data_IF_869802729354
#
_entry.id   IF_869802729354
#
_cell.length_a   1.000
_cell.length_b   1.000
_cell.length_c   1.000
_cell.angle_alpha   90.00
_cell.angle_beta   90.00
_cell.angle_gamma   90.00
#
_symmetry.space_group_name_H-M   'P 1'
#
loop_
_entity.id
_entity.type
_entity.pdbx_description
1 polymer ?
#
# COMPACT_ATOMS: atom_id res chain seq x y z
N UNK A 1 -50.08 -17.78 -70.93
CA UNK A 1 -49.97 -17.95 -69.66
C UNK A 1 -48.85 -18.36 -68.68
N UNK A 2 -48.58 -17.13 -68.10
CA UNK A 2 -47.35 -17.54 -67.74
C UNK A 2 -47.34 -17.23 -66.13
N UNK A 3 -46.93 -18.85 -65.06
CA UNK A 3 -46.99 -19.19 -64.01
C UNK A 3 -45.97 -18.52 -63.35
N UNK A 4 -45.94 -17.61 -62.56
CA UNK A 4 -44.95 -17.23 -61.58
C UNK A 4 -44.74 -17.73 -60.17
N UNK A 5 -44.14 -18.58 -59.69
CA UNK A 5 -43.94 -18.88 -58.26
C UNK A 5 -43.22 -17.83 -57.60
N UNK A 6 -43.90 -17.52 -56.70
CA UNK A 6 -42.89 -17.11 -55.25
C UNK A 6 -42.30 -17.72 -54.58
N UNK A 7 -40.93 -18.02 -54.67
CA UNK A 7 -40.02 -18.16 -53.14
C UNK A 7 -40.35 -17.41 -52.56
N UNK A 8 -40.56 -18.01 -50.98
CA UNK A 8 -40.51 -16.77 -49.83
C UNK A 8 -39.82 -17.05 -48.99
N UNK A 9 -38.38 -16.90 -48.90
CA UNK A 9 -37.24 -17.14 -48.26
C UNK A 9 -37.26 -17.18 -46.84
N UNK A 10 -37.59 -17.60 -45.81
CA UNK A 10 -37.43 -17.40 -44.62
C UNK A 10 -35.80 -17.25 -43.79
N UNK A 11 -35.76 -15.89 -43.64
CA UNK A 11 -34.53 -15.37 -43.16
C UNK A 11 -34.41 -15.98 -41.40
N UNK A 12 -33.92 -17.38 -40.61
CA UNK A 12 -34.04 -17.42 -39.44
C UNK A 12 -32.57 -16.71 -38.59
N UNK A 13 -33.00 -15.43 -38.18
CA UNK A 13 -32.09 -15.02 -37.04
C UNK A 13 -31.60 -15.62 -35.96
N UNK A 14 -30.74 -16.42 -35.72
CA UNK A 14 -30.00 -17.23 -34.89
C UNK A 14 -29.85 -16.09 -34.23
N UNK A 15 -30.04 -15.42 -32.95
CA UNK A 15 -29.77 -14.23 -31.95
C UNK A 15 -29.23 -15.83 -30.59
N UNK A 16 -28.03 -15.75 -31.05
CA UNK A 16 -27.08 -16.02 -30.25
C UNK A 16 -26.69 -15.06 -28.78
N UNK A 17 -28.09 -15.91 -27.98
CA UNK A 17 -27.49 -15.18 -26.12
C UNK A 17 -26.03 -15.36 -25.68
N UNK A 18 -25.55 -14.63 -26.05
CA UNK A 18 -23.84 -14.61 -24.87
C UNK A 18 -24.42 -14.32 -23.52
N UNK A 19 -24.45 -15.58 -23.00
CA UNK A 19 -24.73 -16.12 -21.25
C UNK A 19 -23.24 -15.30 -20.65
N UNK A 20 -23.29 -14.33 -19.67
CA UNK A 20 -21.96 -13.52 -19.17
C UNK A 20 -21.38 -14.19 -18.65
N UNK A 21 -20.45 -14.82 -18.84
CA UNK A 21 -19.25 -15.54 -17.87
C UNK A 21 -19.42 -15.47 -17.01
N UNK A 22 -19.72 -16.11 -15.86
CA UNK A 22 -19.54 -15.95 -14.69
C UNK A 22 -18.12 -15.85 -14.48
N UNK A 23 -17.79 -14.75 -13.36
CA UNK A 23 -16.38 -14.71 -13.06
C UNK A 23 -16.23 -15.60 -12.38
N UNK A 24 -14.79 -16.49 -12.72
CA UNK A 24 -14.61 -17.60 -12.00
C UNK A 24 -13.56 -17.14 -10.42
N UNK A 25 -14.29 -17.68 -9.77
CA UNK A 25 -13.39 -17.13 -8.09
C UNK A 25 -12.24 -16.98 -8.18
N UNK A 26 -11.67 -16.38 -7.68
CA UNK A 26 -10.14 -16.24 -7.72
C UNK A 26 -10.00 -16.14 -6.54
N UNK A 27 -8.89 -17.15 -6.36
CA UNK A 27 -7.82 -16.86 -4.47
C UNK A 27 -6.58 -16.58 -4.83
N UNK A 28 -6.26 -15.54 -4.24
CA UNK A 28 -4.70 -15.80 -3.91
C UNK A 28 -4.32 -15.22 -2.89
N UNK A 29 -2.56 -14.93 -2.71
CA UNK A 29 -2.51 -14.41 -1.26
C UNK A 29 -1.59 -13.33 -1.94
N UNK A 30 -1.46 -11.98 -0.88
CA UNK A 30 -0.29 -11.29 -0.94
C UNK A 30 0.14 -11.18 0.40
N UNK A 31 1.39 -10.68 0.36
CA UNK A 31 1.98 -10.62 1.89
C UNK A 31 2.55 -8.72 2.35
N UNK A 32 2.12 -8.62 3.72
CA UNK A 32 2.30 -6.94 4.14
C UNK A 32 3.27 -7.03 4.98
N UNK A 33 4.70 -6.29 4.69
CA UNK A 33 5.44 -5.90 5.68
C UNK A 33 5.80 -4.54 5.51
N UNK A 34 6.67 -4.18 6.62
CA UNK A 34 6.95 -3.21 6.93
C UNK A 34 7.90 -2.33 8.07
N UNK A 35 8.83 -1.55 8.15
CA UNK A 35 9.33 -1.09 9.49
C UNK A 35 10.55 -2.11 9.75
N UNK A 36 11.00 -2.74 8.95
CA UNK A 36 11.95 -3.49 8.99
C UNK A 36 13.23 -3.55 7.12
N UNK A 37 14.16 -3.26 7.46
CA UNK A 37 15.51 -4.20 8.99
C UNK A 37 14.77 -2.16 9.59
N UNK A 38 15.17 -2.38 10.60
CA UNK A 38 15.01 -1.77 11.56
C UNK A 38 16.02 -1.26 12.38
N UNK A 39 16.29 -2.27 13.28
CA UNK A 39 17.51 -1.95 14.31
C UNK A 39 18.90 -2.60 13.44
N UNK A 40 19.65 -2.18 12.36
CA UNK A 40 20.71 -2.31 12.00
C UNK A 40 22.26 -2.10 12.91
N UNK A 41 22.84 -2.79 12.42
CA UNK A 41 23.40 -4.46 11.46
C UNK A 41 22.64 -5.46 11.61
N UNK A 42 22.17 -5.43 13.31
CA UNK A 42 21.39 -7.15 13.53
C UNK A 42 20.51 -7.47 12.37
N UNK A 43 19.20 -6.38 12.06
CA UNK A 43 18.19 -6.81 11.53
C UNK A 43 18.07 -7.26 9.97
N UNK A 44 19.51 -7.41 9.52
CA UNK A 44 19.62 -7.41 8.28
C UNK A 44 19.54 -9.26 8.12
N UNK A 45 20.02 -10.04 8.82
CA UNK A 45 19.99 -11.47 9.18
C UNK A 45 18.46 -11.63 9.47
N UNK A 46 17.69 -11.10 10.43
CA UNK A 46 16.15 -11.31 10.64
C UNK A 46 15.64 -10.71 9.23
N UNK A 47 16.14 -9.87 8.49
CA UNK A 47 14.99 -10.10 7.64
C UNK A 47 15.46 -10.83 6.12
N UNK A 48 16.70 -11.11 6.12
CA UNK A 48 16.82 -11.90 4.87
C UNK A 48 15.91 -13.26 5.27
N UNK A 49 15.76 -13.69 6.61
CA UNK A 49 14.98 -14.70 6.93
C UNK A 49 13.37 -14.69 6.83
N UNK A 50 12.81 -13.35 6.76
CA UNK A 50 11.45 -13.07 6.81
C UNK A 50 11.76 -12.91 5.02
N UNK A 51 12.64 -12.94 4.28
CA UNK A 51 12.86 -13.11 2.47
C UNK A 51 12.12 -14.15 2.16
N UNK A 52 13.18 -15.28 3.11
CA UNK A 52 13.46 -16.65 2.26
C UNK A 52 11.92 -16.96 3.06
N UNK A 53 11.45 -16.19 3.74
CA UNK A 53 9.83 -17.44 3.93
C UNK A 53 8.73 -16.86 3.24
N UNK A 54 8.97 -15.54 2.62
CA UNK A 54 8.12 -14.96 1.90
C UNK A 54 8.27 -16.13 0.41
N UNK A 55 9.56 -16.21 0.01
CA UNK A 55 9.66 -16.75 -1.12
C UNK A 55 9.54 -18.02 -1.26
N UNK A 56 9.44 -19.07 -0.07
CA UNK A 56 8.77 -19.82 0.03
C UNK A 56 7.24 -20.31 -0.01
N UNK A 57 6.50 -19.68 0.33
CA UNK A 57 5.28 -19.45 0.13
C UNK A 57 4.87 -18.52 -1.16
N UNK A 58 5.43 -17.90 -1.63
CA UNK A 58 5.10 -17.48 -3.09
C UNK A 58 3.86 -17.10 -3.57
N UNK A 59 3.88 -15.97 -2.62
CA UNK A 59 2.47 -15.13 -2.52
C UNK A 59 2.52 -14.50 -4.22
N UNK A 60 1.01 -14.23 -4.51
CA UNK A 60 0.97 -12.91 -5.51
C UNK A 60 2.05 -11.88 -5.88
N UNK A 61 1.98 -11.34 -4.42
CA UNK A 61 3.09 -10.09 -4.85
C UNK A 61 3.59 -9.41 -3.12
N UNK A 62 4.56 -8.55 -2.82
CA UNK A 62 4.74 -8.71 -1.55
C UNK A 62 4.52 -6.69 -1.49
N UNK A 63 3.99 -6.30 -0.42
CA UNK A 63 3.94 -4.93 -0.41
C UNK A 63 4.85 -4.63 0.93
N UNK A 64 5.40 -3.73 0.50
CA UNK A 64 6.70 -3.40 1.89
C UNK A 64 6.15 -1.77 2.05
N UNK A 65 5.75 -1.28 3.48
CA UNK A 65 4.90 -0.19 3.73
C UNK A 65 5.58 1.10 4.26
N UNK A 66 6.88 0.82 3.86
CA UNK A 66 8.08 1.91 4.05
C UNK A 66 9.02 1.48 5.44
N UNK A 67 9.46 2.66 6.03
CA UNK A 67 10.88 2.60 7.43
C UNK A 67 11.77 1.58 6.88
N UNK A 68 12.13 1.40 5.63
CA UNK A 68 13.38 0.40 5.78
C UNK A 68 14.79 0.66 6.82
N UNK A 69 14.79 1.52 7.39
CA UNK A 69 15.91 1.90 8.50
C UNK A 69 14.76 2.60 9.60
N UNK A 70 15.61 2.44 11.04
CA UNK A 70 14.62 3.69 12.03
C UNK A 70 14.93 4.81 12.13
N UNK A 71 14.26 5.86 12.70
CA UNK A 71 14.68 7.03 13.12
C UNK A 71 15.32 7.41 13.92
N UNK A 72 16.75 6.53 14.11
CA UNK A 72 17.80 6.71 14.48
C UNK A 72 18.78 6.57 13.95
N UNK A 73 18.38 5.89 12.43
CA UNK A 73 19.65 5.40 11.93
C UNK A 73 20.34 6.41 11.12
N UNK A 74 21.59 6.71 10.58
CA UNK A 74 21.91 7.42 9.69
C UNK A 74 21.50 7.43 8.08
N UNK A 75 20.68 8.40 7.55
CA UNK A 75 20.14 8.28 6.01
C UNK A 75 21.19 8.25 4.71
N UNK A 76 22.39 7.07 4.69
CA UNK A 76 23.50 6.72 4.33
C UNK A 76 23.05 5.95 2.90
N UNK A 77 23.58 6.58 1.65
CA UNK A 77 23.58 5.53 0.64
C UNK A 77 24.09 4.62 0.21
N UNK A 78 24.64 3.89 1.11
CA UNK A 78 25.37 3.06 1.47
C UNK A 78 24.19 1.97 2.07
N UNK A 79 23.64 2.41 3.48
CA UNK A 79 22.19 1.91 3.91
C UNK A 79 21.05 1.46 2.55
N UNK A 80 20.73 2.60 2.00
CA UNK A 80 19.75 2.43 0.94
C UNK A 80 19.89 1.55 0.08
N UNK A 81 21.81 1.84 -0.38
CA UNK A 81 22.10 0.41 -1.77
C UNK A 81 21.68 -0.89 -1.00
N UNK A 82 21.84 -1.30 0.15
CA UNK A 82 21.96 -2.34 0.97
C UNK A 82 20.72 -3.05 1.14
N UNK A 83 19.50 -1.77 1.36
CA UNK A 83 18.53 -2.29 1.51
C UNK A 83 17.60 -3.19 0.14
N UNK A 84 17.78 -1.87 -0.62
CA UNK A 84 17.93 -2.23 -2.43
C UNK A 84 17.63 -3.05 -2.55
N UNK A 85 19.52 -3.72 -2.46
CA UNK A 85 19.64 -5.27 -2.85
C UNK A 85 19.20 -6.58 -1.83
N UNK A 86 18.85 -5.98 -0.76
CA UNK A 86 18.20 -7.31 -0.40
C UNK A 86 16.82 -7.23 -0.58
N UNK A 87 16.06 -6.00 -1.21
CA UNK A 87 14.59 -6.19 -1.84
C UNK A 87 15.03 -6.86 -3.36
N UNK A 88 15.81 -6.89 -4.12
CA UNK A 88 16.21 -7.55 -4.88
C UNK A 88 16.12 -9.29 -4.61
N UNK A 89 16.40 -9.72 -3.71
CA UNK A 89 15.95 -10.76 -3.53
C UNK A 89 14.90 -11.48 -3.34
N UNK A 90 13.48 -11.15 -3.39
CA UNK A 90 12.46 -11.72 -3.68
C UNK A 90 12.28 -11.95 -5.03
N UNK A 91 11.71 -12.92 -4.41
CA UNK A 91 11.50 -14.18 -6.13
C UNK A 91 10.28 -13.32 -6.80
N UNK A 92 9.52 -13.26 -6.08
CA UNK A 92 8.05 -12.29 -6.75
C UNK A 92 8.38 -10.83 -6.50
N UNK A 93 7.28 -10.39 -7.17
CA UNK A 93 6.88 -8.66 -6.86
C UNK A 93 7.13 -8.54 -5.49
N UNK A 94 7.85 -7.34 -5.43
CA UNK A 94 7.68 -6.21 -4.13
C UNK A 94 7.07 -4.81 -4.53
N UNK A 95 6.48 -4.49 -4.13
CA UNK A 95 5.83 -3.05 -4.61
C UNK A 95 5.96 -2.57 -2.96
N UNK A 96 6.87 -1.18 -2.93
CA UNK A 96 7.47 -0.28 -1.79
C UNK A 96 6.26 1.12 -1.85
N UNK A 97 6.02 1.52 -0.90
CA UNK A 97 6.35 2.75 -0.45
C UNK A 97 7.19 3.32 0.76
N UNK A 98 7.56 4.46 0.53
CA UNK A 98 8.51 5.37 1.17
C UNK A 98 7.99 5.46 2.65
N UNK A 99 8.51 5.08 4.17
CA UNK A 99 8.11 6.19 5.34
C UNK A 99 8.74 7.33 5.34
N UNK A 100 8.33 7.73 6.69
CA UNK A 100 9.50 9.21 7.34
C UNK A 100 10.66 8.67 7.76
N UNK A 101 11.47 7.51 8.17
CA UNK A 101 12.49 7.55 8.65
C UNK A 101 13.45 7.37 7.91
N UNK A 102 13.10 6.95 6.20
CA UNK A 102 14.11 7.22 5.01
C UNK A 102 14.35 8.39 4.34
N UNK A 103 13.62 9.85 4.63
CA UNK A 103 13.57 10.86 4.46
C UNK A 103 13.60 12.39 5.63
N UNK A 104 11.99 12.11 5.61
CA UNK A 104 11.66 12.94 6.59
C UNK A 104 12.26 13.41 7.80
N UNK A 105 12.84 12.25 8.29
CA UNK A 105 13.44 12.53 9.64
C UNK A 105 15.07 12.36 9.71
N UNK A 106 15.46 12.02 8.15
CA UNK A 106 17.17 12.30 7.92
C UNK A 106 17.71 13.77 8.39
N UNK A 107 16.74 14.47 8.64
CA UNK A 107 17.00 16.31 8.91
C UNK A 107 17.81 16.14 10.89
N UNK A 108 17.14 14.79 11.57
CA UNK A 108 17.75 14.99 12.91
C UNK A 108 19.30 14.67 12.87
N UNK A 109 19.89 15.49 13.98
CA UNK A 109 21.24 15.26 14.22
C UNK A 109 22.28 13.23 13.93
N UNK A 110 21.35 12.41 14.64
CA UNK A 110 21.86 11.16 14.74
C UNK A 110 21.34 10.33 13.65
N UNK A 111 20.25 11.25 12.77
CA UNK A 111 20.16 10.48 11.30
C UNK A 111 20.86 11.11 9.97
N UNK A 112 22.23 11.99 10.60
CA UNK A 112 23.31 12.77 9.89
C UNK A 112 22.65 14.07 9.38
N UNK A 113 21.42 14.44 9.66
CA UNK A 113 21.11 16.04 9.34
C UNK A 113 21.07 16.68 8.20
N UNK A 114 20.41 15.57 7.47
CA UNK A 114 20.74 15.91 6.06
C UNK A 114 19.11 16.66 5.31
N UNK A 115 19.67 16.94 4.10
CA UNK A 115 17.78 18.00 3.88
C UNK A 115 17.03 16.61 3.54
N UNK A 116 16.10 16.34 3.96
CA UNK A 116 14.51 15.66 3.79
C UNK A 116 14.28 15.21 2.43
N UNK A 117 13.87 16.58 1.05
CA UNK A 117 13.47 16.58 0.15
C UNK A 117 14.66 16.36 -0.62
N UNK A 118 15.91 16.32 -0.46
CA UNK A 118 17.07 16.02 -1.33
C UNK A 118 17.33 14.04 -0.67
N UNK A 119 16.85 13.84 0.36
CA UNK A 119 16.94 12.58 0.30
C UNK A 119 15.53 11.55 -0.09
N UNK A 120 14.43 12.26 0.18
CA UNK A 120 13.25 11.92 -0.47
C UNK A 120 13.86 11.54 -2.14
N UNK A 121 14.21 12.73 -3.19
CA UNK A 121 14.93 12.49 -4.44
C UNK A 121 15.40 11.14 -4.49
N UNK A 122 16.77 11.27 -3.36
CA UNK A 122 17.58 9.93 -3.18
C UNK A 122 16.96 8.67 -3.24
N UNK A 123 15.77 8.41 -2.29
CA UNK A 123 14.70 7.56 -2.31
C UNK A 123 14.16 7.25 -3.55
N UNK A 124 14.06 8.21 -4.38
CA UNK A 124 13.08 8.28 -5.91
C UNK A 124 14.23 7.35 -6.42
N UNK A 125 15.01 7.74 -6.69
CA UNK A 125 16.40 7.78 -7.90
C UNK A 125 16.77 6.06 -7.85
N UNK A 126 16.86 5.64 -5.95
CA UNK A 126 17.33 4.19 -5.52
C UNK A 126 15.98 3.08 -5.97
N UNK A 127 14.77 3.48 -5.11
CA UNK A 127 14.04 2.52 -5.68
C UNK A 127 13.07 2.27 -6.48
N UNK A 128 13.04 3.47 -7.24
CA UNK A 128 11.84 3.76 -8.30
C UNK A 128 12.94 3.50 -9.70
N UNK A 129 13.60 3.04 -10.15
CA UNK A 129 14.08 3.21 -11.43
C UNK A 129 13.44 3.35 -13.11
N UNK A 130 12.19 2.51 -12.43
CA UNK A 130 10.90 2.40 -13.39
C UNK A 130 10.30 2.29 -12.94
N UNK A 131 9.08 3.22 -12.77
CA UNK A 131 7.57 3.73 -11.85
C UNK A 131 6.92 2.89 -12.61
N UNK A 132 6.77 2.06 -13.56
CA UNK A 132 5.96 1.51 -14.03
C UNK A 132 5.95 -0.29 -13.73
N UNK A 133 7.27 -0.49 -12.65
CA UNK A 133 7.21 -1.28 -12.47
C UNK A 133 7.31 -1.91 -10.98
N UNK A 134 7.08 -3.12 -10.13
CA UNK A 134 7.74 -2.88 -8.98
C UNK A 134 9.03 -3.83 -9.10
N UNK A 135 9.89 -3.90 -7.55
CA UNK A 135 10.69 -4.18 -7.31
C UNK A 135 10.31 -5.85 -7.13
N UNK A 136 11.64 -6.45 -7.04
CA UNK A 136 12.07 -7.79 -7.04
C UNK A 136 12.33 -8.39 -8.38
N UNK A 137 12.69 -10.06 -8.04
CA UNK A 137 13.12 -10.42 -9.63
C UNK A 137 12.26 -11.02 -10.38
N UNK A 138 10.68 -11.12 -10.14
CA UNK A 138 9.53 -11.26 -10.99
C UNK A 138 8.41 -9.63 -11.14
N UNK A 139 9.29 -8.75 -11.38
CA UNK A 139 8.24 -7.45 -11.70
C UNK A 139 6.71 -7.52 -11.76
N UNK A 140 5.43 -7.06 -10.92
CA UNK A 140 4.49 -6.46 -11.31
C UNK A 140 4.50 -5.39 -12.21
N UNK A 141 4.06 -5.25 -13.43
CA UNK A 141 3.65 -4.20 -14.06
C UNK A 141 2.25 -3.36 -13.34
N UNK A 142 3.20 -1.78 -12.82
CA UNK A 142 2.14 -0.64 -11.98
C UNK A 142 1.45 0.50 -12.83
N UNK A 143 0.84 0.84 -12.62
CA UNK A 143 0.17 2.27 -13.27
C UNK A 143 0.75 3.24 -12.13
N UNK A 144 2.06 3.94 -12.33
CA UNK A 144 2.40 4.95 -11.86
C UNK A 144 1.89 6.46 -11.72
N UNK A 145 1.24 7.06 -10.75
CA UNK A 145 0.99 8.55 -10.72
C UNK A 145 1.89 9.32 -11.60
N UNK A 146 2.86 9.52 -11.85
CA UNK A 146 3.67 10.36 -12.57
C UNK A 146 3.25 10.14 -14.36
N UNK A 147 2.23 9.12 -14.70
CA UNK A 147 1.98 9.01 -16.06
C UNK A 147 1.25 10.41 -16.12
N UNK A 148 0.69 10.64 -15.17
CA UNK A 148 -0.25 11.53 -15.18
C UNK A 148 0.50 12.72 -15.16
N UNK A 149 0.97 13.90 -15.93
CA UNK A 149 1.54 15.14 -16.47
C UNK A 149 1.43 16.17 -15.07
N UNK A 150 0.34 16.46 -14.03
CA UNK A 150 0.12 17.15 -12.96
C UNK A 150 0.39 16.83 -12.01
N UNK A 151 1.37 15.78 -12.08
CA UNK A 151 1.79 14.86 -11.00
C UNK A 151 2.59 14.18 -11.23
N UNK A 152 3.76 14.31 -12.44
CA UNK A 152 4.76 13.32 -13.05
C UNK A 152 6.12 13.10 -11.86
N UNK A 153 5.93 14.29 -10.78
CA UNK A 153 6.84 14.01 -10.45
C UNK A 153 6.82 12.72 -8.68
N UNK A 154 5.51 12.22 -8.63
CA UNK A 154 5.16 11.24 -7.66
C UNK A 154 5.54 9.98 -8.07
N UNK A 155 6.54 9.56 -8.89
CA UNK A 155 6.79 8.22 -8.85
C UNK A 155 6.55 7.07 -8.35
N UNK A 156 6.57 6.87 -6.83
CA UNK A 156 6.31 6.33 -5.91
C UNK A 156 5.04 5.89 -5.73
N UNK A 157 3.76 6.14 -5.92
CA UNK A 157 2.53 6.33 -6.08
C UNK A 157 2.06 5.43 -7.07
N UNK A 158 1.62 4.19 -6.83
CA UNK A 158 1.57 2.73 -7.63
C UNK A 158 0.04 2.55 -7.99
N UNK A 159 -0.57 1.79 -9.09
CA UNK A 159 -1.99 1.53 -8.78
C UNK A 159 -1.56 -0.03 -9.99
N UNK A 160 -2.57 -0.82 -9.67
CA UNK A 160 -2.67 -2.52 -9.96
C UNK A 160 -3.98 -2.91 -9.76
N UNK A 161 -4.14 -4.08 -10.33
CA UNK A 161 -5.71 -4.63 -10.34
C UNK A 161 -5.01 -5.75 -10.36
N UNK A 162 -5.67 -7.05 -9.26
CA UNK A 162 -5.65 -8.36 -9.53
C UNK A 162 -7.17 -8.96 -8.65
N UNK A 163 -7.91 -9.83 -9.72
CA UNK A 163 -8.76 -10.82 -9.28
C UNK A 163 -9.87 -9.47 -9.01
N UNK A 164 -10.15 -8.67 -9.42
CA UNK A 164 -11.55 -7.36 -9.55
C UNK A 164 -11.04 -6.58 -8.23
N UNK A 165 -9.77 -6.97 -7.34
CA UNK A 165 -9.25 -5.64 -6.50
C UNK A 165 -8.11 -4.64 -6.77
N UNK A 166 -8.69 -3.38 -6.75
CA UNK A 166 -7.95 -2.34 -6.67
C UNK A 166 -6.76 -2.65 -6.16
N UNK A 167 -5.55 -2.12 -5.88
CA UNK A 167 -4.56 -2.21 -4.89
C UNK A 167 -4.18 -0.48 -5.72
N UNK A 168 -3.60 0.41 -4.37
CA UNK A 168 -2.57 1.46 -4.27
C UNK A 168 -2.14 1.82 -3.44
N UNK A 169 -0.64 2.00 -3.74
CA UNK A 169 0.37 2.71 -2.72
C UNK A 169 0.20 4.29 -2.74
N UNK A 170 0.24 5.02 -1.53
CA UNK A 170 -0.31 6.29 -1.34
C UNK A 170 0.79 6.63 -0.43
N UNK A 171 2.07 7.22 -1.04
CA UNK A 171 3.05 8.28 -0.32
C UNK A 171 2.45 9.09 0.94
N UNK A 172 2.11 8.48 2.08
CA UNK A 172 2.20 9.37 3.16
C UNK A 172 2.76 8.81 4.26
N UNK A 173 3.72 9.39 5.09
CA UNK A 173 4.75 8.73 5.72
C UNK A 173 4.26 9.61 7.22
N UNK A 174 4.98 9.12 8.37
CA UNK A 174 4.47 9.08 9.72
C UNK A 174 5.58 10.89 9.84
N UNK A 175 5.61 10.97 11.24
CA UNK A 175 6.45 12.25 11.46
C UNK A 175 5.46 13.44 11.08
N UNK A 176 4.16 13.23 11.25
CA UNK A 176 2.93 14.32 10.90
C UNK A 176 3.11 14.50 9.66
N UNK A 177 3.31 13.82 8.68
CA UNK A 177 3.34 13.78 7.08
C UNK A 177 4.00 14.86 6.44
N UNK A 178 4.85 15.25 7.25
CA UNK A 178 6.06 16.43 6.96
C UNK A 178 6.00 17.51 7.09
N UNK A 179 4.40 17.81 7.77
CA UNK A 179 3.82 18.98 7.35
C UNK A 179 4.86 19.98 8.74
N UNK A 180 5.34 20.25 9.50
CA UNK A 180 5.15 20.78 10.68
C UNK A 180 6.70 21.43 10.97
N UNK A 181 7.87 20.92 10.20
CA UNK A 181 9.45 20.87 10.28
C UNK A 181 10.01 22.74 10.18
N UNK A 182 9.36 22.64 9.09
CA UNK A 182 9.70 24.28 8.54
C UNK A 182 9.03 24.47 7.50
N UNK A 183 9.03 25.76 6.56
CA UNK A 183 8.71 25.73 5.38
C UNK A 183 8.86 25.30 4.44
N UNK A 184 10.08 24.70 3.91
CA UNK A 184 10.23 23.69 2.58
C UNK A 184 9.46 22.42 2.97
N UNK A 185 9.42 21.83 4.46
CA UNK A 185 8.76 20.67 4.61
C UNK A 185 6.85 21.04 4.65
N UNK A 186 6.67 21.98 4.42
CA UNK A 186 5.42 22.48 4.50
C UNK A 186 4.97 22.72 3.26
N UNK A 187 5.64 22.93 2.50
CA UNK A 187 5.87 23.15 0.70
C UNK A 187 5.75 22.09 0.21
N UNK A 188 6.65 21.02 0.48
CA UNK A 188 6.90 19.66 -0.11
C UNK A 188 5.21 19.18 0.36
N UNK A 189 4.84 18.66 1.32
CA UNK A 189 3.36 18.57 2.18
C UNK A 189 2.44 18.88 1.43
N UNK A 190 2.17 20.27 1.22
CA UNK A 190 0.91 21.14 0.32
C UNK A 190 0.97 20.34 -0.79
N UNK A 191 1.98 20.42 -1.40
CA UNK A 191 2.31 19.58 -3.09
C UNK A 191 2.09 17.69 -3.13
N UNK A 192 2.69 17.07 -2.11
CA UNK A 192 2.50 15.33 -2.16
C UNK A 192 1.06 15.61 -1.48
N UNK A 193 0.80 16.12 -0.47
CA UNK A 193 -0.63 15.99 -0.09
C UNK A 193 -1.78 16.04 -0.64
N UNK A 194 -1.69 16.78 -2.07
CA UNK A 194 -2.55 17.25 -2.89
C UNK A 194 -2.69 15.97 -3.95
N UNK A 195 -1.18 15.58 -4.32
CA UNK A 195 -1.79 14.34 -5.38
C UNK A 195 -1.88 13.18 -4.80
N UNK A 196 -1.25 12.95 -2.97
CA UNK A 196 -2.01 11.80 -2.46
C UNK A 196 -3.78 11.95 -2.82
N UNK A 197 -4.61 13.23 -2.50
CA UNK A 197 -5.94 13.00 -2.22
C UNK A 197 -6.37 12.60 -3.51
N UNK A 198 -5.93 12.97 -4.78
CA UNK A 198 -6.49 12.88 -6.46
C UNK A 198 -5.91 11.48 -6.38
N UNK A 199 -4.88 11.18 -5.83
CA UNK A 199 -4.81 9.81 -6.25
C UNK A 199 -5.50 8.45 -5.56
N UNK A 200 -6.18 8.96 -4.03
CA UNK A 200 -6.96 8.41 -3.50
C UNK A 200 -8.15 7.99 -4.49
N UNK A 201 -8.95 9.47 -4.79
CA UNK A 201 -9.75 9.65 -5.46
C UNK A 201 -9.81 9.01 -6.89
N UNK A 202 -8.67 8.58 -7.45
CA UNK A 202 -8.64 8.20 -8.51
C UNK A 202 -8.47 6.38 -8.45
N UNK A 203 -7.97 6.11 -7.36
CA UNK A 203 -8.36 4.70 -6.90
C UNK A 203 -9.70 3.99 -6.92
N UNK A 204 -10.35 4.94 -6.20
CA UNK A 204 -11.84 4.16 -6.13
C UNK A 204 -12.26 4.90 -6.91
N UNK A 205 -12.29 5.81 -8.22
CA UNK A 205 -13.17 6.07 -9.56
C UNK A 205 -12.95 4.26 -10.40
N UNK A 206 -11.60 3.96 -10.39
CA UNK A 206 -11.50 2.79 -10.80
C UNK A 206 -11.41 1.99 -10.54
N UNK A 207 -11.74 1.63 -9.04
CA UNK A 207 -12.81 0.71 -8.71
C UNK A 207 -14.24 0.59 -8.99
N UNK A 208 -14.76 1.68 -9.17
CA UNK A 208 -15.93 1.57 -9.76
C UNK A 208 -16.34 1.52 -11.06
N UNK A 209 -15.37 2.39 -12.10
CA UNK A 209 -15.24 1.63 -13.15
C UNK A 209 -15.04 -0.03 -14.30
N UNK A 210 -14.58 -0.13 -12.97
CA UNK A 210 -14.04 -1.54 -13.47
C UNK A 210 -14.78 -2.93 -12.80
N UNK A 211 -15.91 -2.18 -11.79
CA UNK A 211 -16.94 -3.03 -10.95
C UNK A 211 -15.72 -3.87 -10.36
N UNK A 212 -15.34 -3.57 -9.74
CA UNK A 212 -14.00 -4.45 -8.90
C UNK A 212 -14.91 -4.51 -6.95
N UNK A 213 -14.47 -5.32 -6.88
CA UNK A 213 -14.86 -6.25 -5.30
C UNK A 213 -14.65 -4.97 -4.01
N UNK A 214 -13.23 -5.22 -4.13
CA UNK A 214 -12.26 -4.56 -3.00
C UNK A 214 -11.62 -3.32 -3.45
N UNK A 215 -10.90 -2.76 -2.26
CA UNK A 215 -9.85 -1.43 -2.41
C UNK A 215 -8.92 -1.94 -1.57
N UNK A 216 -7.61 -2.05 -1.87
CA UNK A 216 -6.48 -2.40 -0.88
C UNK A 216 -5.84 -0.86 -0.88
N UNK A 217 -5.72 0.17 0.02
CA UNK A 217 -4.74 1.16 -0.01
C UNK A 217 -3.43 1.12 0.94
N UNK A 218 -1.95 0.96 0.65
CA UNK A 218 -0.74 0.68 1.46
C UNK A 218 -0.12 2.41 1.63
N UNK A 219 0.28 2.77 2.77
CA UNK A 219 0.69 3.96 3.04
C UNK A 219 1.93 3.49 4.23
N UNK A 220 2.57 3.87 4.89
CA UNK A 220 3.61 4.08 6.10
C UNK A 220 2.66 4.09 7.87
N UNK A 221 2.22 5.23 7.84
CA UNK A 221 1.68 6.48 8.61
C UNK A 221 0.76 5.70 9.07
N UNK A 222 0.85 5.83 10.69
CA UNK A 222 -0.30 5.48 11.94
C UNK A 222 -0.82 6.84 11.97
N UNK A 223 -2.02 7.43 11.02
CA UNK A 223 -3.05 8.14 10.66
C UNK A 223 -3.69 8.83 12.23
N UNK A 224 -3.01 8.16 13.22
CA UNK A 224 -3.85 9.19 14.73
C UNK A 224 -5.10 8.32 14.66
N UNK A 225 -6.13 7.01 14.38
CA UNK A 225 -7.25 7.02 14.23
C UNK A 225 -7.61 6.67 15.97
N UNK A 226 -6.58 6.34 16.75
CA UNK A 226 -6.77 6.77 18.44
C UNK A 226 -7.62 7.60 18.48
N UNK A 227 -7.12 9.13 17.67
CA UNK A 227 -7.19 10.12 18.55
C UNK A 227 -8.87 10.77 17.51
N UNK A 228 -10.06 11.21 18.13
CA UNK A 228 -10.94 11.40 18.56
C UNK A 228 -11.50 13.09 18.21
N UNK A 229 -11.88 13.84 17.95
CA UNK A 229 -12.14 14.00 16.21
C UNK A 229 -10.51 14.40 16.03
N UNK A 230 -9.91 13.52 15.15
CA UNK A 230 -8.31 14.00 14.31
C UNK A 230 -8.69 15.17 13.28
N UNK A 231 -10.18 15.01 12.80
CA UNK A 231 -9.85 16.29 11.99
C UNK A 231 -10.42 17.55 12.29
N UNK A 232 -10.26 17.44 13.79
CA UNK A 232 -10.47 18.75 14.48
C UNK A 232 -9.03 19.53 15.06
N UNK A 233 -8.43 19.00 14.57
CA UNK A 233 -6.60 19.31 14.94
C UNK A 233 -6.20 19.53 13.72
N UNK A 234 -6.25 21.07 13.40
CA UNK A 234 -6.38 21.55 12.36
C UNK A 234 -3.90 21.58 12.21
N UNK A 235 -3.39 21.41 13.16
CA UNK A 235 -1.95 20.86 13.53
C UNK A 235 -1.52 19.46 12.72
N UNK A 236 -2.53 18.66 12.65
CA UNK A 236 -2.52 17.46 11.94
C UNK A 236 -2.61 16.98 9.83
N UNK A 237 -1.01 16.47 9.73
CA UNK A 237 -0.75 16.57 8.48
C UNK A 237 -1.89 15.25 7.91
N UNK A 238 -2.64 14.55 8.74
CA UNK A 238 -3.24 13.60 8.46
C UNK A 238 -4.49 13.55 8.25
N UNK A 239 -5.25 14.95 8.54
CA UNK A 239 -6.81 15.24 8.63
C UNK A 239 -7.18 15.28 7.20
N UNK A 240 -6.68 15.49 5.81
CA UNK A 240 -7.47 15.65 4.64
C UNK A 240 -7.53 14.32 4.84
N UNK A 241 -6.11 13.11 4.85
CA UNK A 241 -6.55 11.72 3.96
C UNK A 241 -7.39 10.85 4.82
N UNK A 242 -7.65 11.18 6.26
CA UNK A 242 -8.68 10.56 7.12
C UNK A 242 -10.02 11.22 6.35
N UNK A 243 -10.71 12.31 6.24
CA UNK A 243 -11.50 12.65 5.76
C UNK A 243 -11.45 12.47 4.03
N UNK A 244 -10.86 12.17 3.01
CA UNK A 244 -10.93 11.33 1.99
C UNK A 244 -11.30 9.69 1.82
N UNK A 245 -10.39 9.19 2.62
CA UNK A 245 -11.05 8.16 3.31
C UNK A 245 -12.24 7.98 3.61
N UNK A 246 -12.75 8.55 4.59
CA UNK A 246 -13.69 8.13 4.97
C UNK A 246 -15.07 8.66 4.06
N UNK A 247 -14.86 9.66 2.90
CA UNK A 247 -15.73 10.47 2.31
C UNK A 247 -15.68 9.21 1.07
N UNK A 248 -14.78 8.71 0.50
CA UNK A 248 -14.38 7.34 -0.73
C UNK A 248 -15.35 6.01 0.20
N UNK A 249 -14.63 6.14 1.08
CA UNK A 249 -15.38 4.72 1.95
C UNK A 249 -16.49 3.94 1.86
N UNK A 250 -17.36 5.09 2.59
CA UNK A 250 -18.66 5.33 2.67
C UNK A 250 -19.39 5.70 1.42
N UNK A 251 -18.70 5.96 0.22
CA UNK A 251 -19.57 6.06 -1.02
C UNK A 251 -19.64 4.93 -1.84
N UNK A 252 -18.19 4.04 -1.70
CA UNK A 252 -17.64 2.48 -1.87
C UNK A 252 -18.64 2.20 -1.61
N UNK A 253 -18.87 1.46 -0.23
CA UNK A 253 -19.76 0.99 0.66
C UNK A 253 -19.11 -0.55 0.34
N UNK A 254 -18.26 -1.05 -0.41
CA UNK A 254 -17.64 -2.91 -0.57
C UNK A 254 -16.39 -2.72 0.56
N UNK A 255 -15.67 -3.62 0.79
CA UNK A 255 -14.42 -3.85 1.36
C UNK A 255 -13.06 -2.62 0.64
N UNK A 256 -13.02 -2.46 1.74
CA UNK A 256 -11.66 -1.31 2.03
C UNK A 256 -10.41 -1.97 2.61
N UNK A 257 -9.17 -2.21 2.11
CA UNK A 257 -8.23 -2.59 3.58
C UNK A 257 -7.49 -1.55 3.03
N UNK A 258 -6.64 -1.00 4.62
CA UNK A 258 -6.19 0.06 4.65
C UNK A 258 -4.56 -0.97 5.40
N UNK A 259 -3.73 -0.62 4.69
CA UNK A 259 -2.40 -1.64 5.12
C UNK A 259 -1.19 -0.48 5.68
N UNK A 260 -0.80 -0.52 6.89
CA UNK A 260 0.28 0.37 7.04
C UNK A 260 0.98 -0.11 8.10
N UNK A 261 2.02 0.77 8.52
CA UNK A 261 2.89 0.73 9.81
C UNK A 261 3.66 1.73 10.77
N UNK A 262 4.35 2.06 10.92
CA UNK A 262 4.80 2.94 12.10
C UNK A 262 4.45 3.27 13.42
N UNK A 263 3.61 2.15 14.11
CA UNK A 263 3.46 1.52 15.16
C UNK A 263 3.98 -0.02 15.59
N UNK A 264 4.86 -0.52 14.73
CA UNK A 264 5.49 -1.54 14.80
C UNK A 264 5.28 -2.62 15.74
N UNK A 265 3.51 -3.02 15.58
CA UNK A 265 3.09 -3.89 15.79
C UNK A 265 1.53 -4.14 15.07
N UNK A 266 1.66 -5.56 14.88
CA UNK A 266 0.26 -6.41 14.36
C UNK A 266 -0.86 -5.81 14.94
N UNK A 267 -2.15 -5.14 14.28
CA UNK A 267 -3.30 -4.78 14.30
C UNK A 267 -4.23 -4.82 13.35
N UNK A 268 -5.87 -5.85 13.43
CA UNK A 268 -6.04 -6.11 12.53
C UNK A 268 -7.93 -5.43 13.56
N UNK A 269 -8.31 -4.75 13.09
CA UNK A 269 -9.52 -3.82 13.68
C UNK A 269 -10.35 -2.56 12.39
N UNK A 270 -11.39 -2.20 12.96
CA UNK A 270 -11.78 -1.05 11.93
C UNK A 270 -12.12 -0.11 12.62
N UNK A 271 -10.80 0.95 12.23
CA UNK A 271 -10.58 2.19 13.05
C UNK A 271 -11.34 3.21 12.87
N UNK A 272 -12.12 3.61 11.20
CA UNK A 272 -12.26 4.62 10.78
C UNK A 272 -13.58 4.73 11.57
N UNK A 273 -13.78 6.33 12.26
CA UNK A 273 -15.50 6.77 13.00
C UNK A 273 -16.01 7.56 11.79
N UNK A 274 -17.06 7.46 11.21
CA UNK A 274 -17.95 8.19 10.17
C UNK A 274 -19.37 8.99 10.81
N UNK A 275 -20.10 9.29 10.39
CA UNK A 275 -21.19 10.49 11.00
C UNK A 275 -21.95 9.65 12.08
N UNK A 276 -22.28 10.47 12.92
CA UNK A 276 -22.72 10.08 14.12
C UNK A 276 -22.22 9.19 14.65
N UNK A 277 -20.96 9.76 14.79
CA UNK A 277 -19.63 8.19 15.96
C UNK A 277 -19.86 7.16 15.87
N UNK A 278 -20.14 6.47 14.30
CA UNK A 278 -20.75 5.07 13.82
C UNK A 278 -19.36 4.97 13.27
N UNK A 279 -18.81 3.67 13.13
CA UNK A 279 -17.87 2.70 12.69
C UNK A 279 -18.06 2.44 11.60
N UNK A 280 -17.31 2.81 10.73
CA UNK A 280 -17.21 2.36 9.00
C UNK A 280 -17.12 1.06 8.65
N UNK A 281 -18.01 0.27 9.21
CA UNK A 281 -17.62 -1.49 9.28
C UNK A 281 -17.29 -1.68 7.65
N UNK A 282 -17.29 -1.19 6.67
CA UNK A 282 -16.78 -1.56 5.40
C UNK A 282 -14.72 -1.44 5.09
N UNK A 283 -14.29 -1.12 6.40
CA UNK A 283 -13.02 -0.57 6.53
C UNK A 283 -11.98 -1.14 7.27
N UNK A 284 -11.29 -2.14 7.05
CA UNK A 284 -10.27 -2.88 7.87
C UNK A 284 -9.24 -2.27 7.87
N UNK A 285 -8.48 -1.87 8.96
CA UNK A 285 -7.41 -1.61 9.00
C UNK A 285 -6.17 -3.28 9.24
N UNK A 286 -5.36 -2.87 8.10
CA UNK A 286 -4.05 -3.96 8.67
C UNK A 286 -2.63 -3.01 9.17
N UNK A 287 -2.44 -3.23 10.11
CA UNK A 287 -1.13 -2.36 10.68
C UNK A 287 0.10 -3.56 10.78
N UNK A 288 0.87 -3.33 10.30
CA UNK A 288 2.29 -4.62 10.22
C UNK A 288 2.99 -4.47 11.26
N UNK A 289 3.76 -5.88 11.42
CA UNK A 289 4.68 -5.69 12.43
C UNK A 289 5.82 -4.64 11.71
N UNK A 290 6.86 -4.71 12.59
CA UNK A 290 7.70 -4.00 12.38
C UNK A 290 8.86 -3.77 13.84
N UNK A 291 9.77 -3.17 13.44
CA UNK A 291 10.96 -2.73 14.74
C UNK A 291 11.82 -4.17 15.30
N UNK A 292 11.27 -4.85 16.67
CA UNK A 292 11.72 -5.57 17.26
C UNK A 292 10.85 -6.63 16.65
N UNK A 293 9.81 -6.83 15.80
CA UNK A 293 8.76 -7.91 15.64
C UNK A 293 8.98 -8.22 14.14
N UNK A 294 10.49 -8.66 13.87
CA UNK A 294 10.36 -8.58 12.38
C UNK A 294 10.06 -9.99 11.49
N UNK A 295 8.77 -9.96 11.53
CA UNK A 295 7.71 -10.88 10.91
C UNK A 295 6.95 -10.31 9.95
N UNK A 296 6.26 -11.12 9.45
CA UNK A 296 5.10 -11.09 7.99
C UNK A 296 3.17 -10.96 8.22
N UNK A 297 2.93 -10.43 7.77
CA UNK A 297 1.11 -11.02 7.53
C UNK A 297 1.09 -11.84 6.57
N UNK A 298 0.41 -12.43 5.89
CA UNK A 298 0.10 -13.26 4.74
C UNK A 298 -1.94 -12.63 5.01
N UNK A 299 -2.39 -11.99 3.96
CA UNK A 299 -3.70 -11.80 3.57
C UNK A 299 -3.88 -12.47 2.47
N UNK A 300 -4.80 -13.45 2.65
CA UNK A 300 -5.41 -14.30 1.47
C UNK A 300 -6.78 -13.18 1.46
N UNK A 301 -7.40 -13.36 -0.02
CA UNK A 301 -7.98 -13.03 -1.17
C UNK A 301 -8.69 -13.66 -1.31
N UNK A 302 -10.37 -14.21 -1.00
CA UNK A 302 -11.06 -14.70 -1.91
C UNK A 302 -12.69 -14.46 -2.41
N UNK A 303 -12.37 -13.91 -3.48
CA UNK A 303 -13.39 -13.22 -4.03
C UNK A 303 -15.23 -13.49 -3.94
N UNK A 304 -14.81 -14.97 -3.63
CA UNK A 304 -16.40 -15.68 -2.85
C UNK A 304 -16.66 -14.83 -1.53
N UNK A 305 -15.92 -14.97 -0.85
CA UNK A 305 -16.24 -14.43 0.43
C UNK A 305 -16.85 -12.85 0.33
N UNK A 306 -18.15 -12.66 1.25
CA UNK A 306 -17.96 -11.74 1.10
C UNK A 306 -17.01 -10.35 2.20
N UNK A 307 -16.41 -10.88 3.09
CA UNK A 307 -15.36 -10.22 3.52
C UNK A 307 -14.68 -9.92 2.68
N UNK A 308 -13.88 -10.61 1.58
CA UNK A 308 -12.85 -10.84 0.77
C UNK A 308 -11.58 -10.79 1.51
N UNK A 309 -11.22 -10.44 2.85
CA UNK A 309 -9.87 -10.76 3.14
C UNK A 309 -10.01 -11.68 4.01
N UNK A 310 -8.94 -12.60 4.68
CA UNK A 310 -8.52 -13.30 5.82
C UNK A 310 -7.15 -13.05 6.06
N UNK A 311 -6.83 -12.88 7.13
CA UNK A 311 -4.97 -12.26 8.05
C UNK A 311 -4.58 -13.49 8.45
N UNK A 312 -3.26 -13.97 8.26
CA UNK A 312 -2.63 -14.91 9.10
C UNK A 312 -1.44 -13.78 9.24
N UNK A 313 -1.02 -13.80 10.96
CA UNK A 313 0.30 -13.91 10.82
C UNK A 313 1.68 -14.63 10.55
N UNK A 314 2.27 -14.58 10.22
CA UNK A 314 3.73 -15.38 9.78
C UNK A 314 5.01 -15.04 10.51
N UNK A 315 4.99 -15.61 11.71
CA UNK A 315 6.14 -16.02 12.57
C UNK A 315 7.14 -16.09 11.90
N UNK A 316 7.86 -15.69 12.49
CA UNK A 316 9.68 -16.53 11.82
C UNK A 316 10.52 -16.85 13.15
N UNK A 317 10.24 -17.84 13.79
CA UNK A 317 10.87 -18.61 15.55
C UNK A 317 11.74 -17.96 15.31
N UNK A 318 13.01 -17.73 14.47
CA UNK A 318 14.04 -17.18 14.70
C UNK A 318 14.75 -16.04 15.17
N UNK A 319 13.39 -15.21 14.42
CA UNK A 319 13.07 -13.97 15.01
C UNK A 319 12.92 -13.34 16.34
N UNK A 320 12.08 -14.61 17.20
CA UNK A 320 11.65 -13.93 18.36
C UNK A 320 12.43 -13.79 19.32
N UNK A 321 12.50 -12.80 19.71
CA UNK A 321 13.52 -12.45 20.92
C UNK A 321 13.86 -13.41 22.07
N UNK A 322 14.70 -13.97 22.76
CA UNK A 322 14.54 -14.38 23.80
C UNK A 322 13.63 -13.70 25.63
N UNK A 323 12.89 -14.62 25.75
CA UNK A 323 11.99 -13.98 26.71
C UNK A 323 12.71 -13.13 27.81
N UNK A 324 12.45 -11.85 28.57
CA UNK A 324 13.60 -10.85 28.82
C UNK A 324 12.33 -10.94 30.25
N UNK A 325 12.31 -11.57 31.44
CA UNK A 325 11.57 -11.39 32.65
C UNK A 325 11.76 -9.84 32.89
N UNK A 326 10.33 -9.49 33.06
CA UNK A 326 10.08 -7.82 33.45
C UNK A 326 10.85 -7.55 34.79
N UNK A 327 11.77 -6.40 34.91
CA UNK A 327 12.94 -6.45 35.98
C UNK A 327 12.17 -5.66 36.99
#
# INVERSE_FOLDING_TARGET
MLNSRFVLSCLIVAATLALPATARAERFSFVAIGDMPYNLPGDYAAFDRVIARINSMRPAFTIHVGDIISGQTRCDDALYARVRDMFATFDGALVYTPGDNEWTDCHRPNSGGFDPVERLARVRQMFFPDPARSLGKLPLRVTPQSEDPHYAKFIENARWERAGIVFATVHIPGSNNNLQRDQAAVNEYIERNAANLAWIDAAFARARESGARGVVLAFQAHLRFDKEPPETDLRSGFNDTLNALKRNAIAWGKPVLLVHGDQHHLVIDQPLIGPGRKRIMNVTRLMVHGEDEVHATLVNVDTDDADLFSYKPVYIPENIPPFKPAR
#
